data_IF_450095856386
#
_entry.id   IF_450095856386
#
_cell.length_a   1.000
_cell.length_b   1.000
_cell.length_c   1.000
_cell.angle_alpha   90.00
_cell.angle_beta   90.00
_cell.angle_gamma   90.00
#
_symmetry.space_group_name_H-M   'P 1'
#
loop_
_entity.id
_entity.type
_entity.pdbx_description
1 polymer ?
#
# COMPACT_ATOMS: atom_id res chain seq x y z
N UNK A 1 -23.05 8.80 -11.06
CA UNK A 1 -21.65 8.10 -11.05
C UNK A 1 -21.07 7.59 -10.07
N UNK A 2 -20.93 6.26 -9.59
CA UNK A 2 -20.38 5.90 -7.99
C UNK A 2 -18.90 6.01 -8.63
N UNK A 3 -18.44 6.36 -7.29
CA UNK A 3 -17.05 6.20 -7.27
C UNK A 3 -16.45 5.20 -6.95
N UNK A 4 -15.06 4.37 -7.29
CA UNK A 4 -14.73 3.52 -6.86
C UNK A 4 -13.77 3.66 -5.55
N UNK A 5 -14.03 2.75 -4.56
CA UNK A 5 -12.69 2.80 -3.60
C UNK A 5 -11.88 2.45 -3.79
N UNK A 6 -10.54 3.52 -3.22
CA UNK A 6 -9.27 2.50 -2.81
C UNK A 6 -9.01 1.91 -1.96
N UNK A 7 -8.20 0.81 -1.85
CA UNK A 7 -7.89 0.15 -0.78
C UNK A 7 -6.48 -0.03 -0.87
N UNK A 8 -5.46 -0.01 -0.27
CA UNK A 8 -4.02 -0.33 0.18
C UNK A 8 -3.90 -1.31 1.03
N UNK A 9 -3.13 -2.73 0.79
CA UNK A 9 -2.73 -3.45 1.45
C UNK A 9 -1.32 -2.94 1.92
N UNK A 10 -1.18 -3.39 3.05
CA UNK A 10 -0.05 -3.11 3.86
C UNK A 10 0.37 -4.54 4.46
N UNK A 11 1.65 -4.46 5.08
CA UNK A 11 1.97 -5.70 6.17
C UNK A 11 1.70 -5.18 7.61
N UNK A 12 1.58 -4.19 8.15
CA UNK A 12 1.87 -3.77 9.42
C UNK A 12 1.87 -2.53 9.69
N UNK A 13 1.11 -2.03 10.91
CA UNK A 13 0.46 -0.79 11.45
C UNK A 13 0.98 0.25 11.05
N UNK A 14 2.57 0.27 11.42
CA UNK A 14 3.45 1.61 11.08
C UNK A 14 3.25 1.73 9.74
N UNK A 15 3.34 0.65 8.70
CA UNK A 15 2.97 1.09 7.79
C UNK A 15 1.88 2.03 6.85
N UNK A 16 0.73 1.29 7.87
CA UNK A 16 -0.46 2.13 7.55
C UNK A 16 -0.36 3.24 7.87
N UNK A 17 0.22 3.68 9.03
CA UNK A 17 0.44 5.27 9.57
C UNK A 17 0.80 6.00 8.34
N UNK A 18 2.04 5.62 8.44
CA UNK A 18 2.98 6.22 7.14
C UNK A 18 2.25 6.53 6.11
N UNK A 19 1.64 5.97 5.89
CA UNK A 19 0.90 5.93 4.28
C UNK A 19 -0.52 6.66 4.49
N UNK A 20 -0.94 6.63 5.65
CA UNK A 20 -2.17 7.67 5.99
C UNK A 20 -1.67 9.18 5.64
N UNK A 21 0.00 9.11 6.37
CA UNK A 21 0.21 10.26 6.47
C UNK A 21 0.35 10.86 5.08
N UNK A 22 1.05 10.52 3.94
CA UNK A 22 1.09 11.19 2.93
C UNK A 22 -0.01 11.29 1.96
N UNK A 23 -1.05 10.59 2.51
CA UNK A 23 -2.14 10.53 1.62
C UNK A 23 -3.65 11.76 1.58
N UNK A 24 -3.87 12.49 0.80
CA UNK A 24 -4.77 13.59 0.80
C UNK A 24 -6.43 13.20 -0.08
N UNK A 25 -6.23 11.65 0.26
CA UNK A 25 -7.51 11.60 -0.49
C UNK A 25 -7.98 10.23 0.64
N UNK A 26 -9.59 9.42 0.43
CA UNK A 26 -9.71 8.95 1.51
C UNK A 26 -9.20 7.60 0.99
N UNK A 27 -8.58 6.53 1.86
CA UNK A 27 -8.45 5.54 1.34
C UNK A 27 -8.52 4.61 2.33
N UNK A 28 -9.41 3.30 2.08
CA UNK A 28 -8.79 2.56 3.01
C UNK A 28 -7.86 1.51 2.96
N UNK A 29 -7.31 1.62 4.11
CA UNK A 29 -5.41 0.60 4.49
C UNK A 29 -5.84 -0.42 5.37
N UNK A 30 -5.50 -1.88 4.72
CA UNK A 30 -6.05 -2.82 5.26
C UNK A 30 -4.35 -3.65 5.57
N UNK A 31 -3.89 -3.79 7.23
CA UNK A 31 -3.64 -4.22 7.35
C UNK A 31 -3.17 -5.96 7.61
N UNK A 32 -2.43 -6.92 7.16
CA UNK A 32 -2.35 -8.02 6.70
C UNK A 32 -1.80 -8.44 8.22
N UNK A 33 -0.73 -8.18 8.95
CA UNK A 33 0.14 -8.70 9.86
C UNK A 33 0.76 -9.55 9.63
N UNK A 34 1.15 -9.33 8.43
CA UNK A 34 2.21 -10.39 7.91
C UNK A 34 1.62 -11.19 6.83
N UNK A 35 1.98 -12.04 6.59
CA UNK A 35 1.35 -13.06 5.40
C UNK A 35 -0.25 -13.91 6.12
N UNK A 36 -0.67 -14.29 5.44
CA UNK A 36 -2.31 -14.24 5.44
C UNK A 36 -2.75 -15.32 5.39
N UNK A 37 -3.56 -15.61 6.34
CA UNK A 37 -4.18 -17.34 5.59
C UNK A 37 -5.38 -17.27 4.71
N UNK A 38 -5.50 -18.46 3.72
CA UNK A 38 -6.21 -18.48 2.75
C UNK A 38 -7.58 -18.29 3.03
N UNK A 39 -8.30 -18.47 3.88
CA UNK A 39 -9.36 -18.07 5.13
C UNK A 39 -9.66 -16.38 4.85
N UNK A 40 -8.50 -16.21 5.02
CA UNK A 40 -8.27 -14.61 5.67
C UNK A 40 -8.74 -13.66 4.52
N UNK A 41 -7.85 -14.50 3.36
CA UNK A 41 -7.33 -13.93 1.87
C UNK A 41 -9.01 -14.22 1.16
N UNK A 42 -9.35 -15.11 1.06
CA UNK A 42 -10.90 -15.44 0.67
C UNK A 42 -11.77 -13.69 1.08
N UNK A 43 -12.15 -13.92 2.23
CA UNK A 43 -13.50 -13.34 3.38
C UNK A 43 -12.60 -11.75 2.67
N UNK A 44 -11.43 -11.08 2.26
CA UNK A 44 -11.41 -10.18 1.78
C UNK A 44 -11.61 -10.04 0.42
N UNK A 45 -11.36 -10.48 -0.38
CA UNK A 45 -11.82 -10.84 -1.76
C UNK A 45 -13.49 -10.45 -1.61
N UNK A 46 -14.09 -11.05 -1.06
CA UNK A 46 -15.59 -10.71 -1.23
C UNK A 46 -15.81 -9.07 -0.61
N UNK A 47 -14.95 -9.03 0.90
CA UNK A 47 -15.11 -7.89 1.15
C UNK A 47 -15.14 -6.67 0.02
N UNK A 48 -13.99 -6.71 -0.58
CA UNK A 48 -13.36 -5.97 -1.41
C UNK A 48 -13.73 -5.47 -3.05
N UNK A 49 -14.74 -6.70 -3.15
CA UNK A 49 -14.70 -6.62 -4.75
C UNK A 49 -15.57 -5.26 -5.26
N UNK A 50 -15.16 -5.13 -6.09
CA UNK A 50 -15.58 -3.99 -6.68
C UNK A 50 -14.83 -2.32 -6.52
N UNK A 51 -13.48 -3.15 -5.14
CA UNK A 51 -12.79 -1.89 -5.22
C UNK A 51 -11.34 -2.28 -6.04
N UNK A 52 -10.59 -0.74 -6.44
CA UNK A 52 -9.30 -0.93 -6.54
C UNK A 52 -8.31 -1.23 -5.67
N UNK A 53 -7.92 -2.48 -5.83
CA UNK A 53 -7.06 -2.83 -4.75
C UNK A 53 -5.25 -2.55 -4.96
N UNK A 54 -4.64 -2.52 -4.12
CA UNK A 54 -3.44 -1.89 -4.25
C UNK A 54 -2.65 -2.55 -3.07
N UNK A 55 -0.95 -2.76 -3.49
CA UNK A 55 -0.31 -4.01 -2.60
C UNK A 55 0.44 -3.05 -2.28
N UNK A 56 1.37 -2.61 -1.04
CA UNK A 56 2.69 -2.23 -0.94
C UNK A 56 3.46 -2.44 0.28
N UNK A 57 4.20 -3.57 -0.35
CA UNK A 57 5.16 -4.46 0.48
C UNK A 57 6.38 -4.12 0.71
N UNK A 58 7.20 -4.68 1.58
CA UNK A 58 8.03 -4.30 1.83
C UNK A 58 9.49 -5.10 0.83
N UNK A 59 10.27 -4.00 0.44
CA UNK A 59 11.41 -5.26 -0.20
C UNK A 59 12.16 -6.58 0.23
N UNK A 60 11.25 -7.12 0.90
CA UNK A 60 12.08 -8.54 1.15
C UNK A 60 11.48 -9.77 0.96
N UNK A 61 11.66 -10.94 1.42
CA UNK A 61 10.97 -11.95 1.38
C UNK A 61 9.65 -11.94 1.65
N UNK A 62 9.85 -11.99 2.58
CA UNK A 62 8.34 -11.35 3.96
C UNK A 62 6.98 -11.01 2.86
N UNK A 63 7.50 -9.93 2.30
CA UNK A 63 6.79 -8.70 1.27
C UNK A 63 6.20 -9.83 -0.10
N UNK A 64 7.67 -10.04 -0.45
CA UNK A 64 7.33 -11.43 -1.58
C UNK A 64 6.27 -12.07 -1.53
N UNK A 65 6.17 -12.85 -0.57
CA UNK A 65 5.37 -13.84 -0.10
C UNK A 65 4.23 -13.15 0.01
N UNK A 66 3.93 -12.15 0.62
CA UNK A 66 2.52 -11.59 0.45
C UNK A 66 2.46 -11.17 -1.04
N UNK A 67 2.66 -10.71 -1.81
CA UNK A 67 2.45 -10.33 -3.26
C UNK A 67 1.85 -11.56 -3.78
N UNK A 68 2.53 -13.11 -3.81
CA UNK A 68 2.81 -13.86 -4.15
C UNK A 68 1.07 -14.54 -3.71
N UNK A 69 0.59 -14.32 -2.58
CA UNK A 69 -0.78 -14.39 -1.89
C UNK A 69 -1.98 -13.53 -2.50
N UNK A 70 -1.31 -12.24 -2.83
CA UNK A 70 -2.24 -10.80 -3.51
C UNK A 70 -2.62 -11.66 -5.23
N UNK A 71 -1.25 -12.21 -5.39
CA UNK A 71 -1.71 -12.32 -6.77
C UNK A 71 -2.61 -13.56 -7.14
N UNK A 72 -2.62 -14.49 -6.84
CA UNK A 72 -3.29 -15.56 -6.92
C UNK A 72 -5.10 -15.64 -6.24
N UNK A 73 -5.10 -14.18 -5.60
CA UNK A 73 -6.85 -14.32 -5.10
C UNK A 73 -7.17 -12.76 -6.07
N UNK A 74 -6.32 -11.72 -5.89
CA UNK A 74 -6.65 -10.53 -6.51
C UNK A 74 -5.97 -9.97 -7.90
N UNK A 75 -5.88 -11.04 -8.49
CA UNK A 75 -5.20 -10.77 -10.18
C UNK A 75 -5.05 -9.30 -10.78
N UNK A 76 -6.28 -8.75 -10.04
CA UNK A 76 -5.78 -6.89 -10.59
C UNK A 76 -5.50 -6.03 -10.01
N UNK A 77 -5.42 -6.71 -8.73
CA UNK A 77 -4.69 -5.66 -7.82
C UNK A 77 -2.89 -4.91 -8.67
N UNK A 78 -3.19 -3.83 -8.32
CA UNK A 78 -1.68 -2.95 -8.99
C UNK A 78 -0.83 -2.87 -7.74
N UNK A 79 0.25 -3.61 -7.73
CA UNK A 79 1.56 -3.76 -6.96
C UNK A 79 2.12 -2.12 -7.21
N UNK A 80 2.83 -1.82 -5.72
CA UNK A 80 3.53 -0.36 -5.51
C UNK A 80 4.59 -1.02 -4.97
N UNK A 81 5.76 -0.41 -5.26
CA UNK A 81 7.13 -1.07 -4.70
C UNK A 81 7.95 0.45 -4.12
N UNK A 82 8.50 0.39 -3.19
CA UNK A 82 9.68 1.05 -3.11
C UNK A 82 10.72 1.03 -3.11
N UNK A 83 11.44 1.94 -3.31
CA UNK A 83 13.31 1.44 -3.73
C UNK A 83 13.61 0.36 -2.64
N UNK A 84 14.14 -0.60 -3.00
CA UNK A 84 15.34 -1.36 -2.25
C UNK A 84 15.76 -1.10 -1.74
N UNK A 85 16.32 -0.16 -1.66
CA UNK A 85 17.27 0.71 -0.51
C UNK A 85 17.01 0.85 0.56
N UNK A 86 15.28 1.28 0.50
CA UNK A 86 15.18 1.51 1.84
C UNK A 86 14.83 0.15 2.58
N UNK A 87 14.23 -1.08 1.63
CA UNK A 87 13.59 -2.62 2.48
C UNK A 87 12.09 -2.54 3.09
N UNK A 88 12.14 -1.76 3.80
CA UNK A 88 11.11 -1.58 4.61
C UNK A 88 10.21 0.01 4.25
N UNK A 89 8.53 -0.67 4.18
CA UNK A 89 7.76 0.57 3.93
C UNK A 89 7.94 1.72 5.35
N UNK A 90 8.05 1.36 6.61
CA UNK A 90 8.51 1.90 7.84
C UNK A 90 9.38 2.44 7.46
N UNK A 91 10.88 2.14 6.69
CA UNK A 91 12.08 2.88 6.42
C UNK A 91 11.82 4.41 5.45
N UNK A 92 11.06 4.42 4.65
CA UNK A 92 11.11 4.71 3.66
C UNK A 92 10.76 6.42 4.18
N UNK A 93 11.63 7.08 3.52
CA UNK A 93 10.73 8.92 4.00
C UNK A 93 9.79 9.05 3.30
N UNK A 94 9.13 9.90 3.87
CA UNK A 94 7.59 10.22 3.70
C UNK A 94 7.81 10.61 2.53
N UNK A 95 8.67 11.33 1.66
CA UNK A 95 8.69 12.25 0.41
C UNK A 95 8.79 10.53 -0.86
N UNK A 96 9.20 10.10 -0.03
CA UNK A 96 9.23 8.70 -0.98
C UNK A 96 7.79 8.09 -1.25
N UNK A 97 7.65 7.81 -0.18
CA UNK A 97 6.38 7.26 -0.06
C UNK A 97 5.24 7.80 -1.25
N UNK A 98 5.46 9.11 -0.29
CA UNK A 98 4.54 10.29 -1.66
C UNK A 98 4.80 9.99 -3.00
N UNK A 99 6.16 9.99 -3.49
CA UNK A 99 6.25 9.50 -4.67
C UNK A 99 5.34 8.21 -5.37
N UNK A 100 5.93 7.68 -4.66
CA UNK A 100 5.45 6.03 -5.20
C UNK A 100 3.82 6.34 -5.20
N UNK A 101 3.18 7.08 -4.13
CA UNK A 101 1.70 7.25 -4.43
C UNK A 101 1.30 8.10 -5.29
N UNK A 102 1.73 9.18 -6.26
CA UNK A 102 1.69 9.88 -6.65
C UNK A 102 1.97 9.29 -7.98
N UNK A 103 2.81 8.19 -8.25
CA UNK A 103 3.40 7.99 -9.53
C UNK A 103 1.65 6.66 -9.89
N UNK A 104 1.54 6.23 -8.43
CA UNK A 104 0.28 5.38 -8.82
C UNK A 104 -1.45 6.22 -8.85
N UNK A 105 -1.25 7.52 -8.63
CA UNK A 105 -2.58 7.75 -8.77
C UNK A 105 -3.09 8.37 -7.53
N UNK A 106 -2.80 8.10 -6.75
CA UNK A 106 -2.79 8.87 -5.62
C UNK A 106 -2.55 10.53 -4.86
N UNK A 107 -4.16 11.01 -4.84
CA UNK A 107 -3.81 12.26 -4.16
C UNK A 107 -3.10 12.24 -3.25
N UNK A 108 -2.25 13.16 -3.32
CA UNK A 108 -0.63 13.05 -1.60
C UNK A 108 -0.72 14.20 -1.43
N UNK A 109 -0.47 14.34 -0.24
CA UNK A 109 0.03 16.21 0.35
C UNK A 109 0.79 16.83 -0.04
N UNK A 110 0.66 17.66 -0.59
CA UNK A 110 1.89 18.41 -1.57
C UNK A 110 3.35 18.45 -0.40
N UNK A 111 2.86 19.03 0.77
CA UNK A 111 4.37 19.15 1.73
C UNK A 111 4.98 17.78 2.06
N UNK A 112 4.25 16.68 1.53
CA UNK A 112 4.85 15.09 1.52
C UNK A 112 6.13 15.02 0.90
N UNK A 113 5.59 15.67 -0.41
CA UNK A 113 6.66 15.57 -1.67
C UNK A 113 7.59 16.59 -1.36
N UNK A 114 7.63 17.35 -0.97
CA UNK A 114 9.18 18.49 -0.44
C UNK A 114 9.83 17.69 0.18
N UNK A 115 10.88 16.93 -1.02
CA UNK A 115 12.17 16.42 -0.26
C UNK A 115 12.90 17.65 -0.04
N UNK A 116 13.76 17.58 0.97
CA UNK A 116 15.08 18.04 1.17
C UNK A 116 14.81 19.54 1.94
N UNK A 117 13.36 19.59 2.30
CA UNK A 117 13.03 20.64 3.22
C UNK A 117 13.68 20.75 4.49
N UNK A 118 15.11 21.48 4.90
CA UNK A 118 15.53 21.66 6.13
C UNK A 118 15.98 19.95 6.57
N UNK A 119 16.50 19.20 5.32
CA UNK A 119 17.21 17.97 5.31
C UNK A 119 18.72 17.96 4.77
#
# INVERSE_FOLDING_TARGET
>A
MRRVEKVIIVEGRSDKQKVAAVLNEPVVIVCTNGTISDARLEELADELEGCDVYVLADADEAGEKLRRQFRRMFPEAEHLYIDRAYREVAAAPXWHLAQVXXRAXFDVRIESLMRGRGE
#
